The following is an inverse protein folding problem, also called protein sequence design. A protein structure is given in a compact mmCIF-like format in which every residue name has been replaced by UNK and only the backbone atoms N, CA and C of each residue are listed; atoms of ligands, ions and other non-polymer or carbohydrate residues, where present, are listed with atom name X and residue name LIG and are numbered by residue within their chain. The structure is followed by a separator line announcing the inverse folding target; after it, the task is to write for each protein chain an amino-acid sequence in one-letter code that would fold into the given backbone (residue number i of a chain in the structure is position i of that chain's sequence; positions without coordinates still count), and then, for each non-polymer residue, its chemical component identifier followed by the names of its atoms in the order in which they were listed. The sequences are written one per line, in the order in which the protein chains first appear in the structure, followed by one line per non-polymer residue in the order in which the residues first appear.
data_IF_927853832282
#
_entry.id   IF_927853832282
#
_cell.length_a   1.000
_cell.length_b   1.000
_cell.length_c   1.000
_cell.angle_alpha   90.00
_cell.angle_beta   90.00
_cell.angle_gamma   90.00
#
_symmetry.space_group_name_H-M   'P 1'
#
loop_
_entity.id
_entity.type
_entity.pdbx_description
1 polymer ?
#
# COMPACT_ATOMS: atom_id res chain seq x y z
N UNK A 1 10.74 30.13 58.20
CA UNK A 1 11.25 29.37 57.14
C UNK A 1 10.24 29.57 55.93
N UNK A 2 10.90 30.52 54.68
CA UNK A 2 9.78 30.57 53.83
C UNK A 2 9.52 29.81 52.67
N UNK A 3 9.04 28.56 52.50
CA UNK A 3 8.79 27.79 51.29
C UNK A 3 8.17 28.60 49.89
N UNK A 4 9.00 28.60 48.94
CA UNK A 4 9.03 29.44 47.46
C UNK A 4 8.95 28.24 46.87
N UNK A 5 7.57 28.00 45.83
CA UNK A 5 7.15 27.12 45.04
C UNK A 5 8.14 27.15 43.76
N UNK A 6 8.98 26.73 43.11
CA UNK A 6 9.85 26.46 42.05
C UNK A 6 8.95 26.56 40.44
N UNK A 7 10.14 27.55 39.47
CA UNK A 7 9.27 27.72 38.42
C UNK A 7 8.75 26.40 37.40
N UNK A 8 7.61 26.52 37.41
CA UNK A 8 6.51 25.45 36.06
C UNK A 8 7.49 25.45 34.74
N UNK A 9 8.28 24.48 34.41
CA UNK A 9 8.58 24.94 33.38
C UNK A 9 7.64 24.17 32.02
N UNK A 10 6.98 25.21 31.78
CA UNK A 10 5.90 25.29 30.84
C UNK A 10 7.07 25.60 29.28
N UNK A 11 7.35 24.39 28.59
CA UNK A 11 8.24 23.64 27.58
C UNK A 11 7.46 23.66 26.62
N UNK A 12 7.21 24.70 25.31
CA UNK A 12 6.36 24.05 24.27
C UNK A 12 6.74 23.36 23.78
N UNK A 13 5.01 22.29 23.41
CA UNK A 13 5.60 21.04 22.90
C UNK A 13 6.20 20.81 21.40
N UNK A 14 6.74 20.00 21.01
CA UNK A 14 7.74 20.22 19.78
C UNK A 14 6.87 20.47 18.62
N UNK A 15 7.03 21.08 17.71
CA UNK A 15 6.13 21.67 16.35
C UNK A 15 5.68 20.41 15.93
N UNK A 16 4.41 20.44 15.53
CA UNK A 16 3.45 18.94 15.05
C UNK A 16 3.72 19.18 13.96
N UNK A 17 4.44 17.85 13.68
CA UNK A 17 4.80 17.94 11.91
C UNK A 17 3.61 18.20 10.88
N UNK A 18 3.72 19.29 9.94
CA UNK A 18 3.46 20.04 9.07
C UNK A 18 2.68 19.00 8.29
N UNK A 19 1.58 19.16 7.80
CA UNK A 19 0.83 17.99 7.08
C UNK A 19 1.13 18.48 5.66
N UNK A 20 1.69 17.27 4.92
CA UNK A 20 2.11 17.01 3.74
C UNK A 20 1.33 17.35 2.89
N UNK A 21 0.77 18.56 2.25
CA UNK A 21 0.12 19.08 1.07
C UNK A 21 0.40 18.38 0.18
N UNK A 22 -0.86 17.76 -0.49
CA UNK A 22 -0.33 16.74 -1.71
C UNK A 22 0.41 17.66 -3.29
N UNK A 23 -0.05 16.66 -4.27
CA UNK A 23 0.17 17.50 -5.40
C UNK A 23 -0.66 18.56 -5.78
N UNK A 24 -0.04 19.53 -6.38
CA UNK A 24 -1.72 20.77 -6.39
C UNK A 24 -2.53 20.13 -7.75
N UNK A 25 -3.89 20.18 -7.14
CA UNK A 25 -5.14 20.37 -7.91
C UNK A 25 -4.53 21.01 -9.58
N UNK A 26 -5.61 20.40 -10.60
CA UNK A 26 -5.54 20.58 -11.37
C UNK A 26 -6.06 22.14 -11.75
N UNK A 27 -7.17 22.58 -10.85
CA UNK A 27 -7.46 23.81 -10.95
C UNK A 27 -6.63 25.10 -10.09
N UNK A 28 -5.64 24.39 -9.39
CA UNK A 28 -4.56 25.61 -8.64
C UNK A 28 -3.62 25.39 -9.76
N UNK A 29 -3.11 24.90 -10.76
CA UNK A 29 -2.09 24.80 -11.69
C UNK A 29 -2.72 25.68 -12.66
N UNK A 30 -4.09 25.50 -13.13
CA UNK A 30 -4.95 26.50 -14.07
C UNK A 30 -4.84 27.95 -13.12
N UNK A 31 -4.72 28.44 -11.98
CA UNK A 31 -4.55 29.46 -11.76
C UNK A 31 -3.36 30.00 -11.53
N UNK A 32 -2.27 29.26 -11.63
CA UNK A 32 -1.25 29.57 -11.94
C UNK A 32 -0.70 30.16 -12.91
N UNK A 33 -1.27 29.21 -14.33
CA UNK A 33 -1.12 29.56 -15.51
C UNK A 33 -2.08 30.70 -15.87
N UNK A 34 -2.96 31.13 -15.30
CA UNK A 34 -4.39 32.12 -15.81
C UNK A 34 -3.20 33.55 -15.55
N UNK A 35 -2.40 33.22 -14.03
CA UNK A 35 -1.99 34.39 -13.37
C UNK A 35 -0.65 35.07 -14.58
N UNK A 36 0.34 33.74 -14.73
CA UNK A 36 1.16 34.26 -15.26
C UNK A 36 1.23 34.39 -16.55
N UNK A 37 -0.11 34.17 -17.76
CA UNK A 37 -0.36 34.95 -19.04
C UNK A 37 -0.81 36.51 -18.62
N UNK A 38 -1.84 37.16 -17.62
CA UNK A 38 -2.01 38.32 -16.99
C UNK A 38 -0.44 39.02 -16.78
N UNK A 39 0.39 38.44 -15.94
CA UNK A 39 1.30 38.89 -15.39
C UNK A 39 2.52 39.42 -16.45
N UNK A 40 2.87 38.40 -17.43
CA UNK A 40 3.32 38.27 -18.74
C UNK A 40 3.06 39.32 -19.38
N UNK A 41 1.40 39.90 -19.51
CA UNK A 41 1.54 40.97 -20.60
C UNK A 41 1.44 42.32 -19.61
N UNK A 42 1.53 42.15 -18.62
CA UNK A 42 1.55 43.49 -17.60
C UNK A 42 3.15 44.11 -17.36
N UNK A 43 3.55 43.03 -17.02
CA UNK A 43 5.27 43.17 -16.44
C UNK A 43 6.12 41.68 -16.97
N UNK A 44 7.07 42.07 -18.02
CA UNK A 44 7.92 41.11 -18.23
C UNK A 44 8.67 40.50 -17.28
N UNK A 45 8.90 40.95 -16.14
CA UNK A 45 9.79 40.70 -14.87
C UNK A 45 9.27 39.33 -14.34
N UNK A 46 10.61 38.42 -14.22
CA UNK A 46 10.32 36.72 -13.88
C UNK A 46 10.08 36.89 -12.25
N UNK A 47 9.65 37.01 -11.56
CA UNK A 47 9.25 36.63 -10.24
C UNK A 47 8.05 37.33 -9.65
N UNK A 48 7.21 37.77 -9.93
CA UNK A 48 6.14 38.24 -9.59
C UNK A 48 4.61 37.56 -9.25
N UNK A 49 5.02 36.37 -10.00
CA UNK A 49 3.48 35.43 -9.99
C UNK A 49 3.75 34.53 -8.50
N UNK A 50 5.06 34.50 -8.00
CA UNK A 50 5.32 33.67 -6.15
C UNK A 50 4.70 34.51 -5.01
N UNK A 51 4.81 35.87 -5.64
CA UNK A 51 4.51 36.63 -4.63
C UNK A 51 2.84 36.89 -4.44
N UNK A 52 2.47 37.46 -5.82
CA UNK A 52 1.39 37.50 -5.83
C UNK A 52 0.12 36.17 -5.29
N UNK A 53 0.64 34.82 -5.92
CA UNK A 53 -0.29 33.63 -5.76
C UNK A 53 0.46 32.91 -3.86
N UNK A 54 1.63 33.48 -3.37
CA UNK A 54 2.09 33.21 -2.15
C UNK A 54 2.30 31.50 -2.27
N UNK A 55 2.22 31.05 -3.36
CA UNK A 55 3.09 29.96 -3.75
C UNK A 55 4.75 29.30 -3.99
N UNK A 56 4.77 28.28 -3.57
CA UNK A 56 6.49 28.52 -3.79
C UNK A 56 7.10 28.33 -5.20
N UNK A 57 7.77 29.04 -5.60
CA UNK A 57 8.69 29.48 -6.48
C UNK A 57 8.89 28.41 -8.03
N UNK A 58 9.48 27.42 -6.89
CA UNK A 58 9.46 26.15 -7.82
C UNK A 58 8.47 25.10 -8.34
N UNK A 59 7.41 25.52 -7.34
CA UNK A 59 6.10 24.69 -7.78
C UNK A 59 5.59 25.75 -8.93
N UNK A 60 5.81 26.99 -9.10
CA UNK A 60 5.08 27.68 -10.33
C UNK A 60 5.90 27.18 -11.65
N UNK A 61 7.36 27.32 -11.48
CA UNK A 61 8.42 27.00 -12.48
C UNK A 61 7.97 25.90 -12.93
N UNK A 62 8.12 25.04 -12.16
CA UNK A 62 7.82 23.46 -12.79
C UNK A 62 5.92 22.98 -13.50
N UNK A 63 5.26 24.04 -13.27
CA UNK A 63 4.41 24.05 -13.49
C UNK A 63 3.74 25.23 -14.95
N UNK A 64 4.58 26.14 -15.00
CA UNK A 64 4.82 26.94 -16.20
C UNK A 64 5.98 25.95 -17.00
N UNK A 65 6.87 25.49 -16.83
CA UNK A 65 7.56 24.58 -17.92
C UNK A 65 7.00 23.49 -17.91
N UNK A 66 5.79 23.02 -17.57
CA UNK A 66 5.33 21.98 -17.53
C UNK A 66 4.07 22.19 -19.01
N UNK A 67 3.38 23.58 -18.78
CA UNK A 67 2.52 23.83 -19.54
C UNK A 67 3.32 24.75 -21.10
N UNK A 68 4.35 25.10 -21.10
CA UNK A 68 5.10 25.52 -22.11
C UNK A 68 5.43 24.34 -23.13
N UNK A 69 6.03 23.27 -22.44
CA UNK A 69 6.31 22.04 -23.28
C UNK A 69 5.34 21.04 -23.60
N UNK A 70 4.11 21.33 -23.09
CA UNK A 70 2.64 20.11 -23.43
C UNK A 70 1.66 21.56 -24.10
N UNK A 71 1.52 22.64 -24.14
CA UNK A 71 0.77 23.42 -24.30
C UNK A 71 -0.52 23.40 -23.51
N UNK A 72 -0.49 22.18 -22.51
CA UNK A 72 -1.77 21.47 -21.63
C UNK A 72 -1.73 21.14 -20.13
N UNK A 73 -2.00 21.69 -19.18
CA UNK A 73 -1.77 20.85 -17.76
C UNK A 73 -2.14 19.30 -17.35
N UNK A 74 -1.10 19.12 -17.06
CA UNK A 74 -1.23 17.49 -16.60
C UNK A 74 -1.95 17.59 -15.31
N UNK A 75 -3.11 16.40 -15.42
CA UNK A 75 -4.18 15.87 -14.18
C UNK A 75 -3.21 15.37 -13.16
N UNK A 76 -3.11 15.26 -12.21
CA UNK A 76 -2.88 14.43 -10.90
C UNK A 76 -2.84 12.87 -11.76
N UNK A 77 -1.93 12.19 -11.77
CA UNK A 77 -1.67 10.52 -12.21
C UNK A 77 -2.39 9.84 -10.90
N UNK A 78 -3.38 9.23 -11.13
CA UNK A 78 -3.84 8.40 -10.19
C UNK A 78 -2.98 7.53 -10.05
N UNK A 79 -2.74 7.06 -8.38
CA UNK A 79 -1.89 6.11 -7.79
C UNK A 79 -2.45 4.91 -7.90
N UNK A 80 -2.73 4.33 -9.21
CA UNK A 80 -3.17 2.79 -9.33
C UNK A 80 -2.14 1.83 -8.07
N UNK A 81 -2.90 0.89 -7.24
CA UNK A 81 -2.59 0.91 -6.21
C UNK A 81 -1.32 -0.59 -7.05
N UNK A 82 -0.27 -0.90 -6.54
CA UNK A 82 0.38 -1.91 -7.15
C UNK A 82 0.19 -3.06 -6.95
N UNK A 83 -0.56 -3.59 -8.49
CA UNK A 83 -1.68 -5.23 -8.54
C UNK A 83 -0.28 -5.66 -7.50
N UNK A 84 -0.85 -7.19 -6.64
CA UNK A 84 0.23 -8.04 -6.42
C UNK A 84 0.57 -8.90 -7.06
N UNK A 85 1.40 -9.65 -6.83
CA UNK A 85 1.58 -11.24 -7.91
C UNK A 85 0.50 -12.03 -7.72
N UNK A 86 0.39 -12.44 -6.45
CA UNK A 86 -0.95 -13.15 -6.28
C UNK A 86 -2.37 -12.68 -6.90
N UNK A 87 -2.76 -11.83 -7.16
CA UNK A 87 -3.31 -11.41 -7.90
C UNK A 87 -3.92 -11.73 -9.14
N UNK A 88 -2.35 -11.83 -9.93
CA UNK A 88 -2.14 -12.40 -11.55
C UNK A 88 -2.96 -13.67 -11.06
N UNK A 89 -2.92 -14.57 -10.49
CA UNK A 89 -3.37 -16.30 -10.18
C UNK A 89 -4.86 -16.40 -10.94
N UNK A 90 -5.22 -16.92 -11.96
CA UNK A 90 -6.04 -17.32 -11.99
C UNK A 90 -6.78 -17.99 -11.16
N UNK A 91 -8.76 -18.46 -11.08
CA UNK A 91 -9.35 -18.77 -10.56
C UNK A 91 -8.70 -20.61 -10.61
N UNK A 92 -8.77 -20.90 -12.13
CA UNK A 92 -7.89 -22.44 -12.09
C UNK A 92 -6.48 -22.45 -11.02
N UNK A 93 -5.74 -21.72 -10.95
CA UNK A 93 -4.59 -21.63 -10.07
C UNK A 93 -5.01 -21.89 -8.52
N UNK A 94 -6.40 -21.07 -8.30
CA UNK A 94 -7.13 -21.38 -6.70
C UNK A 94 -7.74 -22.92 -6.87
N UNK A 95 -8.28 -23.09 -7.51
CA UNK A 95 -8.87 -24.76 -7.59
C UNK A 95 -7.89 -25.54 -7.44
N UNK A 96 -6.67 -25.51 -8.35
CA UNK A 96 -5.79 -26.54 -7.94
C UNK A 96 -5.10 -26.26 -6.24
N UNK A 97 -4.89 -25.27 -5.90
CA UNK A 97 -4.53 -25.34 -4.80
C UNK A 97 -5.42 -25.57 -3.53
N UNK A 98 -6.98 -25.46 -3.47
CA UNK A 98 -7.84 -25.86 -2.74
C UNK A 98 -7.78 -27.30 -2.96
N UNK A 99 -7.70 -27.86 -3.95
CA UNK A 99 -7.71 -29.13 -4.33
C UNK A 99 -6.76 -30.34 -3.65
N UNK A 100 -5.95 -29.43 -3.69
CA UNK A 100 -4.19 -29.86 -2.99
C UNK A 100 -4.42 -29.87 -1.35
N UNK A 101 -4.89 -29.11 -0.60
CA UNK A 101 -4.82 -28.96 0.53
C UNK A 101 -6.28 -29.58 1.18
N UNK A 102 -7.18 -30.26 0.25
CA UNK A 102 -8.63 -30.84 0.28
C UNK A 102 -7.97 -32.47 0.91
N UNK A 103 -6.98 -32.95 -0.32
CA UNK A 103 -6.52 -34.16 -0.91
C UNK A 103 -5.94 -34.54 0.82
N UNK A 104 -5.49 -33.85 1.96
CA UNK A 104 -4.44 -34.04 2.88
C UNK A 104 -5.46 -34.51 3.49
N UNK A 105 -6.85 -33.79 3.89
CA UNK A 105 -7.75 -33.96 4.16
C UNK A 105 -8.32 -35.49 4.40
N UNK A 106 -8.47 -35.83 2.48
CA UNK A 106 -8.66 -36.92 2.87
C UNK A 106 -8.20 -38.00 3.20
N UNK A 107 -6.96 -38.02 3.37
CA UNK A 107 -5.64 -38.83 3.48
C UNK A 107 -5.50 -39.07 5.26
N UNK A 108 -6.48 -38.34 5.70
CA UNK A 108 -6.30 -37.54 7.39
C UNK A 108 -5.22 -37.04 7.77
N UNK A 109 -4.23 -36.12 7.13
CA UNK A 109 -2.89 -35.95 7.05
C UNK A 109 -3.28 -34.42 7.30
N UNK A 110 -2.10 -33.64 8.18
CA UNK A 110 -2.09 -32.71 8.62
C UNK A 110 -1.18 -31.56 7.40
N UNK A 111 -1.92 -30.82 6.73
CA UNK A 111 -1.85 -29.82 5.81
C UNK A 111 -0.95 -28.61 6.13
N UNK A 112 0.73 -29.07 6.00
CA UNK A 112 1.68 -28.24 6.33
C UNK A 112 1.73 -27.40 5.45
N UNK A 113 2.83 -26.30 5.81
CA UNK A 113 3.20 -25.56 4.47
C UNK A 113 4.32 -26.07 3.09
N UNK A 114 4.99 -26.69 4.07
CA UNK A 114 6.39 -27.99 3.52
C UNK A 114 5.12 -28.72 2.52
N UNK A 115 4.44 -29.36 3.55
CA UNK A 115 3.43 -30.71 2.34
C UNK A 115 3.34 -30.24 0.95
N UNK A 116 2.63 -29.00 1.31
CA UNK A 116 1.69 -28.15 0.61
C UNK A 116 2.61 -27.87 -0.87
N UNK A 117 3.76 -27.19 -0.11
CA UNK A 117 4.79 -26.99 -1.43
C UNK A 117 5.24 -27.84 -1.90
N UNK A 118 5.87 -29.50 -1.32
CA UNK A 118 5.94 -30.27 -2.04
C UNK A 118 5.05 -31.15 -3.34
N UNK A 119 4.07 -31.13 -2.87
CA UNK A 119 2.27 -31.57 -3.64
C UNK A 119 2.31 -30.57 -4.25
N UNK A 120 2.51 -29.28 -4.47
CA UNK A 120 2.38 -28.11 -6.01
C UNK A 120 3.70 -28.51 -6.55
N UNK A 121 4.81 -28.75 -6.01
CA UNK A 121 5.96 -29.53 -7.04
C UNK A 121 5.63 -30.74 -7.91
N UNK A 122 5.35 -31.56 -7.23
CA UNK A 122 4.87 -33.14 -7.62
C UNK A 122 4.01 -32.72 -8.71
N UNK A 123 2.79 -32.53 -8.61
CA UNK A 123 1.81 -32.31 -9.13
C UNK A 123 1.99 -31.80 -10.35
N UNK A 124 2.70 -30.71 -10.68
CA UNK A 124 3.16 -29.55 -12.16
C UNK A 124 1.60 -28.65 -12.11
N UNK A 125 1.57 -28.88 -13.36
CA UNK A 125 0.42 -27.84 -13.91
C UNK A 125 -0.67 -28.17 -13.62
N UNK A 126 -2.26 -27.36 -12.76
CA UNK A 126 -2.17 -25.82 -13.59
C UNK A 126 -1.34 -25.10 -12.32
N UNK A 127 -0.81 -25.27 -11.68
CA UNK A 127 -0.29 -24.52 -10.49
C UNK A 127 0.76 -24.14 -10.49
N UNK A 128 1.29 -23.13 -10.85
CA UNK A 128 2.72 -22.78 -10.95
C UNK A 128 3.70 -22.48 -9.91
N UNK A 129 4.90 -22.92 -9.93
CA UNK A 129 6.26 -23.15 -8.95
C UNK A 129 5.95 -21.82 -8.01
N UNK A 130 5.72 -21.72 -6.86
CA UNK A 130 6.00 -20.82 -5.88
C UNK A 130 6.70 -20.68 -4.65
N UNK A 131 7.45 -19.76 -3.86
CA UNK A 131 7.93 -19.95 -3.23
C UNK A 131 7.07 -20.02 -2.02
N UNK A 132 8.07 -20.62 -0.84
CA UNK A 132 7.30 -20.69 0.22
C UNK A 132 6.61 -19.53 0.93
N UNK A 133 6.97 -18.18 0.86
CA UNK A 133 6.39 -16.82 1.64
C UNK A 133 5.32 -16.60 0.50
N UNK A 134 5.59 -17.00 -0.70
CA UNK A 134 4.47 -16.76 -1.92
C UNK A 134 3.22 -17.61 -1.58
N UNK A 135 3.00 -18.70 -1.39
CA UNK A 135 2.36 -19.51 -1.15
C UNK A 135 1.75 -19.77 -0.22
N UNK A 136 2.29 -19.29 1.27
CA UNK A 136 2.02 -18.68 2.46
C UNK A 136 0.68 -17.42 2.21
N UNK A 137 1.14 -16.23 1.69
CA UNK A 137 0.07 -14.87 1.08
C UNK A 137 -1.20 -15.50 0.11
N UNK A 138 -0.63 -16.74 -0.49
CA UNK A 138 -1.63 -17.54 -1.27
C UNK A 138 -2.67 -17.95 -0.65
N UNK A 139 -2.01 -18.43 0.52
CA UNK A 139 -3.25 -19.71 0.96
C UNK A 139 -3.83 -18.87 2.26
N UNK A 140 -3.72 -17.47 2.13
CA UNK A 140 -4.36 -16.46 3.58
C UNK A 140 -5.30 -15.82 2.36
N UNK A 141 -5.06 -15.15 0.57
CA UNK A 141 -5.27 -14.42 0.15
C UNK A 141 -6.90 -15.77 -0.43
N UNK A 142 -6.40 -17.17 -0.68
CA UNK A 142 -7.80 -17.62 -1.13
C UNK A 142 -8.50 -18.46 0.47
N UNK A 143 -8.54 -17.83 1.65
CA UNK A 143 -9.01 -17.70 3.08
C UNK A 143 -9.09 -18.42 3.85
N UNK A 144 -7.39 -19.03 3.59
CA UNK A 144 -7.29 -20.81 4.48
C UNK A 144 -6.86 -20.06 5.77
N UNK A 145 -6.98 -19.88 6.71
CA UNK A 145 -6.98 -19.69 8.33
C UNK A 145 -5.37 -20.83 8.71
N UNK A 146 -4.50 -20.06 9.03
CA UNK A 146 -3.36 -20.79 9.86
C UNK A 146 -3.88 -20.86 11.36
N UNK A 147 -3.76 -22.12 12.18
CA UNK A 147 -3.87 -22.18 13.82
C UNK A 147 -2.86 -22.94 13.93
N UNK A 148 -2.03 -22.18 15.03
CA UNK A 148 -1.00 -22.93 15.81
C UNK A 148 -1.51 -23.97 16.94
N UNK A 149 -1.48 -24.96 17.02
CA UNK A 149 -1.55 -25.94 18.02
C UNK A 149 -1.29 -25.59 19.34
N UNK A 150 -0.09 -24.21 19.54
CA UNK A 150 0.70 -24.43 21.08
C UNK A 150 0.10 -22.40 21.34
N UNK A 151 -0.11 -22.39 22.36
CA UNK A 151 -0.09 -21.48 23.24
C UNK A 151 0.71 -20.68 23.18
N UNK A 152 1.73 -20.38 23.07
CA UNK A 152 2.70 -19.77 22.51
C UNK A 152 3.44 -19.29 21.01
N UNK A 153 2.51 -18.75 20.43
CA UNK A 153 2.97 -18.13 19.38
C UNK A 153 2.26 -16.28 19.06
N UNK A 154 2.64 -15.73 20.24
CA UNK A 154 2.46 -14.24 19.29
C UNK A 154 3.81 -13.94 18.87
N UNK A 155 4.35 -13.19 17.81
CA UNK A 155 5.54 -12.74 17.25
C UNK A 155 6.30 -14.43 16.94
N UNK A 156 5.93 -14.22 15.33
CA UNK A 156 6.76 -15.12 14.41
C UNK A 156 6.83 -15.90 14.22
N UNK A 157 5.26 -16.51 13.12
CA UNK A 157 4.82 -18.09 12.66
C UNK A 157 6.11 -17.81 11.23
N UNK A 158 7.21 -18.17 11.76
CA UNK A 158 7.82 -18.66 10.48
C UNK A 158 8.36 -20.33 10.47
N UNK A 159 8.50 -21.10 11.98
CA UNK A 159 8.47 -22.28 12.05
C UNK A 159 7.48 -23.37 11.47
N UNK A 160 8.08 -24.45 11.52
CA UNK A 160 7.27 -25.39 10.47
C UNK A 160 6.30 -26.27 11.40
N UNK A 161 5.54 -25.68 12.33
CA UNK A 161 4.53 -26.21 12.67
C UNK A 161 3.15 -26.04 12.51
N UNK A 162 3.05 -24.98 12.07
CA UNK A 162 2.06 -24.28 11.59
C UNK A 162 0.92 -24.98 11.23
N UNK A 163 -0.74 -25.07 10.79
CA UNK A 163 -1.37 -25.69 10.39
C UNK A 163 -2.56 -25.05 9.91
N UNK A 164 -3.54 -25.83 9.39
CA UNK A 164 -4.67 -25.13 8.12
C UNK A 164 -5.89 -25.27 8.96
N UNK A 165 -6.75 -24.70 9.67
CA UNK A 165 -8.10 -25.22 10.02
C UNK A 165 -9.10 -24.10 9.21
N UNK A 166 -9.56 -25.48 8.50
CA UNK A 166 -11.21 -25.06 7.87
C UNK A 166 -12.02 -24.31 8.76
N UNK A 167 -12.68 -22.84 8.83
CA UNK A 167 -13.59 -23.03 9.37
C UNK A 167 -14.77 -23.00 7.85
N UNK A 168 -15.62 -24.07 8.71
CA UNK A 168 -16.99 -24.51 8.05
C UNK A 168 -17.82 -22.98 7.07
N UNK A 169 -17.87 -22.94 6.11
CA UNK A 169 -18.93 -21.49 5.77
C UNK A 169 -20.43 -21.90 6.49
N UNK A 170 -20.69 -21.14 7.29
CA UNK A 170 -22.00 -21.09 7.31
C UNK A 170 -22.91 -20.66 6.70
N UNK A 171 -24.16 -21.29 6.04
CA UNK A 171 -24.60 -20.63 5.29
C UNK A 171 -25.64 -19.86 5.77
N UNK A 172 -25.86 -18.66 5.69
CA UNK A 172 -26.36 -17.75 5.90
C UNK A 172 -27.90 -18.14 4.92
N UNK A 173 -28.61 -18.80 5.88
CA UNK A 173 -30.14 -19.29 5.00
C UNK A 173 -30.98 -17.93 5.76
#
# INVERSE_FOLDING_TARGET
MSDQPGPSRNLPSPPKRRQRLGHLSHDEKRTIVNMYKTLTLQTPRKGTTAVVINICGTLIYRTIREYQRTGQLARPKARTGRHSKLQAYDESVKNGVRQIVHSFFLKNELPTLNKIMAEITRRGEPVPHMSRTTLYRFLKLINFKYACLTEKCEEWCTTDSAQFLFKKRTSNS
#
